data_IF_827974176508
#
_entry.id   IF_827974176508
#
_cell.length_a   1.000
_cell.length_b   1.000
_cell.length_c   1.000
_cell.angle_alpha   90.00
_cell.angle_beta   90.00
_cell.angle_gamma   90.00
#
_symmetry.space_group_name_H-M   'P 1'
#
loop_
_entity.id
_entity.type
_entity.pdbx_description
1 polymer ?
#
# COMPACT_ATOMS: atom_id res chain seq x y z
N UNK A 1 -4.45 1.39 -5.09
CA UNK A 1 -5.72 0.79 -4.67
C UNK A 1 -6.96 -0.09 -5.54
N UNK A 2 -7.44 -0.91 -5.46
CA UNK A 2 -9.01 -1.60 -5.66
C UNK A 2 -9.74 -0.37 -6.23
N UNK A 3 -10.87 -0.40 -7.07
CA UNK A 3 -11.91 0.07 -7.54
C UNK A 3 -12.99 0.21 -6.55
N UNK A 4 -12.87 -0.88 -6.07
CA UNK A 4 -14.12 -1.43 -5.12
C UNK A 4 -13.72 -0.77 -3.77
N UNK A 5 -12.51 -0.70 -3.35
CA UNK A 5 -12.39 -0.39 -1.80
C UNK A 5 -12.36 1.37 -1.98
N UNK A 6 -11.61 1.75 -3.13
CA UNK A 6 -11.54 3.10 -3.56
C UNK A 6 -13.26 3.69 -3.12
N UNK A 7 -14.01 3.12 -3.77
CA UNK A 7 -15.48 3.57 -3.74
C UNK A 7 -16.21 3.43 -1.88
N UNK A 8 -15.58 2.21 -1.27
CA UNK A 8 -16.02 1.99 -0.08
C UNK A 8 -15.47 3.28 0.56
N UNK A 9 -13.92 3.75 0.89
CA UNK A 9 -13.93 4.62 1.76
C UNK A 9 -13.62 6.42 1.15
N UNK A 10 -13.72 6.66 0.13
CA UNK A 10 -14.40 7.57 -0.41
C UNK A 10 -15.77 7.82 -1.05
N UNK A 11 -16.28 6.86 -1.37
CA UNK A 11 -17.61 7.28 -2.13
C UNK A 11 -17.58 6.97 -3.94
N UNK A 12 -18.64 7.36 -3.94
CA UNK A 12 -19.02 7.20 -5.65
C UNK A 12 -18.69 8.85 -6.30
N UNK A 13 -18.36 9.61 -5.84
CA UNK A 13 -18.31 11.52 -6.21
C UNK A 13 -18.10 12.10 -5.63
N UNK A 14 -16.89 12.82 -5.79
CA UNK A 14 -16.37 14.20 -4.12
C UNK A 14 -16.03 15.01 -5.23
N UNK A 15 -16.45 16.10 -4.94
CA UNK A 15 -16.00 17.53 -5.47
C UNK A 15 -14.71 17.64 -4.86
N UNK A 16 -14.09 16.66 -3.70
CA UNK A 16 -12.76 17.14 -3.22
C UNK A 16 -12.39 15.75 -1.90
N UNK A 17 -11.09 15.70 -1.56
CA UNK A 17 -10.50 14.83 -0.99
C UNK A 17 -9.81 15.91 0.60
N UNK A 18 -9.88 15.87 1.21
CA UNK A 18 -9.16 16.34 2.24
C UNK A 18 -8.01 15.80 2.86
N UNK A 19 -6.94 16.77 2.99
CA UNK A 19 -5.41 15.66 3.47
C UNK A 19 -5.46 14.95 4.99
N UNK A 20 -6.50 15.47 5.84
CA UNK A 20 -6.43 14.41 6.93
C UNK A 20 -7.12 12.95 6.23
N UNK A 21 -8.13 12.92 5.74
CA UNK A 21 -8.93 12.08 5.31
C UNK A 21 -8.13 10.68 4.65
N UNK A 22 -7.12 11.71 3.36
CA UNK A 22 -5.66 10.89 2.83
C UNK A 22 -5.10 10.76 3.98
N UNK A 23 -4.78 10.85 4.48
CA UNK A 23 -3.72 10.94 5.87
C UNK A 23 -4.22 9.34 6.45
N UNK A 24 -5.47 9.58 6.90
CA UNK A 24 -5.86 8.52 7.35
C UNK A 24 -6.18 7.27 6.47
N UNK A 25 -6.49 7.29 5.47
CA UNK A 25 -6.65 6.20 4.26
C UNK A 25 -4.89 5.46 4.45
N UNK A 26 -3.79 6.89 3.98
CA UNK A 26 -2.63 6.20 3.95
C UNK A 26 -1.85 5.36 5.27
N UNK A 27 -2.27 5.88 6.27
CA UNK A 27 -2.13 5.01 7.28
C UNK A 27 -3.06 3.48 7.49
N UNK A 28 -4.05 3.38 7.36
CA UNK A 28 -4.92 2.20 7.23
C UNK A 28 -4.52 1.49 6.28
N UNK A 29 -4.11 1.51 4.79
CA UNK A 29 -3.93 0.74 3.74
C UNK A 29 -2.35 0.83 3.17
N UNK A 30 -1.62 1.40 3.86
CA UNK A 30 -0.03 1.52 3.49
C UNK A 30 0.08 2.26 1.88
N UNK A 31 -0.67 2.97 1.75
CA UNK A 31 -0.52 3.48 0.61
C UNK A 31 -0.02 4.76 0.54
N UNK A 32 0.30 5.25 -0.37
CA UNK A 32 0.12 6.80 -0.54
C UNK A 32 -0.61 7.90 -0.73
N UNK A 33 -0.60 8.67 -0.19
CA UNK A 33 -1.67 9.56 -0.32
C UNK A 33 -1.98 10.12 -2.32
N UNK A 34 -0.57 9.98 -2.94
CA UNK A 34 -0.54 10.42 -4.04
C UNK A 34 -1.07 9.28 -5.05
N UNK A 35 -1.07 8.11 -4.29
CA UNK A 35 -1.59 6.77 -5.19
C UNK A 35 -2.97 6.49 -5.13
N UNK A 36 -3.77 6.60 -3.42
CA UNK A 36 -4.98 6.72 -3.44
C UNK A 36 -5.71 7.89 -4.79
N UNK A 37 -5.30 9.44 -4.46
CA UNK A 37 -5.99 10.33 -5.57
C UNK A 37 -5.91 10.02 -6.73
N UNK A 38 -4.83 9.68 -7.32
CA UNK A 38 -4.07 9.10 -8.92
C UNK A 38 -5.32 7.44 -9.43
N UNK A 39 -5.37 7.09 -8.17
CA UNK A 39 -6.33 6.10 -8.58
C UNK A 39 -7.42 6.14 -8.50
N UNK A 40 -8.33 7.05 -7.68
CA UNK A 40 -9.51 8.18 -7.51
C UNK A 40 -9.76 8.54 -9.14
N UNK A 41 -9.33 9.00 -10.01
CA UNK A 41 -9.02 9.65 -10.62
C UNK A 41 -9.78 8.59 -11.94
N UNK A 42 -8.95 7.15 -12.72
CA UNK A 42 -9.75 7.00 -13.82
C UNK A 42 -11.25 6.55 -13.43
N UNK A 43 -11.36 6.05 -11.97
CA UNK A 43 -12.78 5.70 -11.07
C UNK A 43 -13.60 6.45 -11.59
N UNK A 44 -13.35 7.78 -11.46
CA UNK A 44 -14.57 9.28 -11.76
C UNK A 44 -14.97 9.38 -9.88
N UNK A 45 -14.07 9.04 -9.33
CA UNK A 45 -14.81 9.46 -7.72
C UNK A 45 -13.82 11.17 -7.75
N UNK A 46 -13.01 11.50 -8.45
CA UNK A 46 -12.94 12.71 -8.48
C UNK A 46 -12.35 12.86 -10.07
N UNK A 47 -12.91 14.75 -10.31
CA UNK A 47 -12.07 15.10 -11.74
C UNK A 47 -10.55 15.04 -11.43
N UNK A 48 -10.51 15.57 -13.04
CA UNK A 48 -8.96 15.72 -12.92
C UNK A 48 -8.51 17.07 -12.60
N UNK A 49 -9.49 18.03 -12.29
CA UNK A 49 -9.00 19.57 -11.26
C UNK A 49 -8.70 19.14 -9.99
N UNK A 50 -9.56 18.34 -9.45
CA UNK A 50 -8.91 18.13 -7.84
C UNK A 50 -7.93 17.32 -7.68
N UNK A 51 -7.67 16.30 -8.93
CA UNK A 51 -6.36 15.74 -9.15
C UNK A 51 -5.27 16.91 -9.64
N UNK A 52 -5.10 17.55 -10.25
CA UNK A 52 -4.36 18.68 -10.34
C UNK A 52 -3.78 19.71 -9.07
N UNK A 53 -5.20 20.26 -8.39
CA UNK A 53 -4.91 20.86 -7.37
C UNK A 53 -4.04 20.02 -6.02
N UNK A 54 -4.32 19.21 -6.01
CA UNK A 54 -4.02 18.11 -4.92
C UNK A 54 -2.39 18.26 -5.41
N UNK A 55 -1.93 17.65 -6.77
CA UNK A 55 -0.52 17.43 -6.85
C UNK A 55 -0.01 18.74 -7.24
N UNK A 56 -0.54 19.94 -7.32
CA UNK A 56 0.17 21.48 -7.09
C UNK A 56 0.43 21.32 -5.64
N UNK A 57 -0.53 21.24 -4.33
CA UNK A 57 -0.46 21.15 -3.09
C UNK A 57 1.00 19.91 -3.01
N UNK A 58 0.49 18.76 -3.01
CA UNK A 58 2.13 18.04 -3.42
C UNK A 58 3.51 18.43 -3.66
N UNK A 59 3.95 19.31 -4.99
CA UNK A 59 4.66 19.78 -5.27
C UNK A 59 5.50 21.31 -4.31
N UNK A 60 4.28 22.01 -3.73
CA UNK A 60 4.28 23.15 -3.04
C UNK A 60 5.02 23.00 -1.76
N UNK A 61 4.70 21.83 -1.30
CA UNK A 61 5.33 20.59 -0.13
C UNK A 61 6.17 20.00 0.19
N UNK A 62 6.97 19.57 -1.07
CA UNK A 62 8.00 18.60 -1.44
C UNK A 62 7.41 17.24 -1.11
N UNK A 63 5.97 16.87 -1.34
CA UNK A 63 5.74 15.73 -0.80
C UNK A 63 6.00 14.60 -2.31
N UNK A 64 6.62 14.97 -3.32
CA UNK A 64 7.02 14.19 -4.18
C UNK A 64 7.89 13.03 -3.97
N UNK A 65 8.86 13.04 -2.71
CA UNK A 65 9.58 12.19 -2.36
C UNK A 65 8.97 11.39 -1.44
N UNK A 66 8.93 12.51 -0.43
CA UNK A 66 8.73 12.11 1.13
C UNK A 66 7.31 12.54 1.35
N UNK A 67 5.73 12.15 1.70
CA UNK A 67 4.44 12.12 2.25
C UNK A 67 5.12 12.79 3.49
N UNK A 68 3.82 13.48 4.14
CA UNK A 68 3.85 13.38 5.59
C UNK A 68 3.25 11.79 5.81
N UNK A 69 3.57 11.95 7.40
CA UNK A 69 3.32 10.60 7.93
C UNK A 69 3.82 9.10 7.77
N UNK A 70 4.39 8.71 8.55
CA UNK A 70 4.85 7.64 7.97
C UNK A 70 4.37 6.53 7.87
N UNK A 71 4.53 5.44 6.65
CA UNK A 71 3.48 4.07 6.98
C UNK A 71 3.48 3.86 8.20
N UNK A 72 2.99 3.04 8.68
CA UNK A 72 2.66 2.13 10.13
C UNK A 72 3.06 0.96 9.61
N UNK A 73 2.64 0.35 8.91
CA UNK A 73 3.21 -0.86 8.22
C UNK A 73 4.66 -0.56 7.34
N UNK A 74 5.78 -1.64 8.64
CA UNK A 74 7.23 -1.96 7.94
C UNK A 74 7.07 -2.64 6.91
N UNK A 75 8.03 -2.12 5.89
CA UNK A 75 7.83 -2.51 4.31
C UNK A 75 8.78 -4.39 4.86
N UNK A 76 8.49 -5.33 4.79
CA UNK A 76 9.08 -6.67 5.35
C UNK A 76 8.53 -7.41 3.86
N UNK A 77 10.00 -7.99 3.06
CA UNK A 77 9.61 -8.94 2.36
C UNK A 77 8.71 -10.19 2.53
N UNK A 78 6.96 -9.58 3.34
CA UNK A 78 6.30 -11.24 3.63
C UNK A 78 6.23 -12.06 2.24
N UNK A 79 5.83 -11.31 0.49
CA UNK A 79 6.01 -12.26 -0.54
C UNK A 79 7.46 -13.49 -0.28
N UNK A 80 8.41 -13.02 -0.09
CA UNK A 80 9.70 -13.92 -0.18
C UNK A 80 9.58 -15.15 1.22
N UNK A 81 9.12 -14.78 2.23
CA UNK A 81 8.77 -14.94 2.84
C UNK A 81 7.50 -16.93 2.74
N UNK A 82 6.48 -16.09 2.23
CA UNK A 82 5.67 -16.35 1.69
C UNK A 82 5.62 -17.69 0.88
N UNK A 83 6.43 -17.46 -0.63
CA UNK A 83 7.21 -18.48 -1.27
C UNK A 83 8.29 -19.26 -0.46
N UNK A 84 8.90 -18.78 0.12
CA UNK A 84 9.92 -20.05 0.89
C UNK A 84 9.09 -21.15 1.72
N UNK A 85 7.86 -20.35 2.19
CA UNK A 85 7.03 -21.83 3.25
C UNK A 85 6.11 -22.53 1.88
N UNK A 86 5.63 -21.89 0.84
CA UNK A 86 4.85 -22.56 -0.61
C UNK A 86 5.47 -23.60 -0.63
N UNK A 87 7.23 -23.40 -1.30
CA UNK A 87 8.09 -24.33 -2.04
C UNK A 87 8.70 -25.49 -1.18
N UNK A 88 8.44 -25.06 0.18
CA UNK A 88 8.48 -26.04 1.25
C UNK A 88 7.61 -26.90 1.43
N UNK A 89 5.95 -26.59 1.26
CA UNK A 89 4.82 -27.12 1.69
C UNK A 89 4.67 -28.26 0.14
N UNK A 90 5.05 -27.63 -1.02
CA UNK A 90 5.14 -28.32 -2.09
C UNK A 90 6.19 -29.25 -2.33
N UNK A 91 7.10 -29.40 -1.68
CA UNK A 91 8.57 -30.50 -1.75
C UNK A 91 9.48 -29.98 -2.50
N UNK A 92 9.35 -28.66 -2.93
CA UNK A 92 10.73 -28.09 -3.92
C UNK A 92 11.63 -27.80 -3.12
N UNK A 93 11.69 -27.33 -1.64
CA UNK A 93 13.03 -27.12 -0.81
C UNK A 93 12.58 -28.09 0.70
N UNK A 94 13.98 -28.73 1.04
CA UNK A 94 13.28 -29.12 2.16
C UNK A 94 13.82 -28.09 3.81
N UNK A 95 12.96 -28.46 4.51
CA UNK A 95 13.34 -27.26 5.83
C UNK A 95 14.27 -26.99 6.26
N UNK A 96 15.51 -27.36 6.18
CA UNK A 96 15.84 -26.90 6.46
C UNK A 96 16.72 -25.89 5.91
N UNK A 97 16.20 -25.77 4.60
CA UNK A 97 16.55 -24.69 3.60
C UNK A 97 15.62 -23.69 3.51
N UNK A 98 13.82 -24.02 3.87
CA UNK A 98 13.25 -22.92 4.33
C UNK A 98 13.55 -22.01 5.53
N UNK A 99 14.08 -22.71 6.56
CA UNK A 99 14.73 -22.15 7.76
C UNK A 99 15.48 -20.94 7.68
N UNK A 100 16.85 -21.59 6.71
CA UNK A 100 17.77 -20.97 6.35
C UNK A 100 17.12 -19.43 5.45
N UNK A 101 16.23 -19.63 4.52
CA UNK A 101 16.02 -18.61 4.14
C UNK A 101 14.83 -17.54 4.64
N UNK A 102 14.01 -17.52 5.51
CA UNK A 102 13.30 -17.35 6.22
C UNK A 102 14.04 -16.98 7.49
N UNK A 103 14.93 -16.88 7.54
CA UNK A 103 15.90 -16.66 8.85
C UNK A 103 15.15 -16.85 10.25
N UNK A 104 14.95 -18.12 9.95
CA UNK A 104 14.03 -19.28 11.63
C UNK A 104 15.04 -20.09 11.64
N UNK A 105 14.97 -20.51 12.66
CA UNK A 105 15.00 -22.05 13.10
C UNK A 105 13.82 -23.11 12.79
N UNK A 106 15.00 -24.33 12.50
CA UNK A 106 13.52 -25.57 12.29
C UNK A 106 12.96 -25.47 13.00
N UNK A 107 12.37 -25.38 14.36
CA UNK A 107 10.93 -25.82 15.33
C UNK A 107 10.36 -24.41 15.13
N UNK A 108 10.95 -23.64 14.51
CA UNK A 108 9.81 -22.03 13.85
C UNK A 108 8.72 -22.49 13.30
N UNK A 109 9.35 -23.68 12.16
CA UNK A 109 8.52 -23.91 10.75
C UNK A 109 8.08 -25.06 10.57
N UNK A 110 8.30 -26.32 11.56
CA UNK A 110 7.47 -27.33 11.72
C UNK A 110 6.69 -26.66 12.80
#
# INVERSE_FOLDING_TARGET
MPAGVLRRELGNKRSEISLYELRSLKGQHGISMQAITYRAKPHRIITEYVYERFSKTVGAQGWRKVEPEKYLVVDAPHRFVQLSYRYLAEGVIAIAKAAYLVRKSKPEIE
#
